data_IF_405752596662
#
_entry.id   IF_405752596662
#
_cell.length_a   1.000
_cell.length_b   1.000
_cell.length_c   1.000
_cell.angle_alpha   90.00
_cell.angle_beta   90.00
_cell.angle_gamma   90.00
#
_symmetry.space_group_name_H-M   'P 1'
#
loop_
_entity.id
_entity.type
_entity.pdbx_description
1 polymer ?
#
# COMPACT_ATOMS: atom_id res chain seq x y z
N UNK A 1 -26.89 3.10 -24.57
CA UNK A 1 -25.91 2.77 -24.13
C UNK A 1 -25.32 3.70 -23.17
N UNK A 2 -25.41 3.79 -21.82
CA UNK A 2 -24.86 4.94 -20.89
C UNK A 2 -23.83 3.95 -20.05
N UNK A 3 -22.60 4.32 -20.14
CA UNK A 3 -21.72 3.99 -19.36
C UNK A 3 -20.75 4.45 -18.20
N UNK A 4 -21.46 4.26 -17.00
CA UNK A 4 -21.05 4.79 -15.95
C UNK A 4 -19.69 4.21 -15.33
N UNK A 5 -18.55 4.87 -15.38
CA UNK A 5 -17.10 4.13 -14.72
C UNK A 5 -16.72 5.44 -14.04
N UNK A 6 -16.34 5.15 -12.61
CA UNK A 6 -15.76 5.48 -11.21
C UNK A 6 -14.62 5.82 -11.67
N UNK A 7 -13.71 6.94 -12.62
CA UNK A 7 -12.44 6.52 -12.81
C UNK A 7 -11.46 7.12 -12.08
N UNK A 8 -10.92 6.16 -11.87
CA UNK A 8 -9.64 5.73 -10.94
C UNK A 8 -9.93 5.95 -8.91
N UNK A 9 -10.98 5.26 -9.13
CA UNK A 9 -11.67 4.81 -7.63
C UNK A 9 -10.85 4.77 -6.67
N UNK A 10 -9.94 3.32 -6.75
CA UNK A 10 -9.51 3.46 -6.03
C UNK A 10 -8.30 4.02 -4.71
N UNK A 11 -7.48 4.87 -5.39
CA UNK A 11 -6.74 6.28 -5.39
C UNK A 11 -7.62 6.87 -4.58
N UNK A 12 -8.88 7.32 -4.92
CA UNK A 12 -10.06 8.13 -4.43
C UNK A 12 -10.14 7.90 -3.29
N UNK A 13 -10.84 6.63 -3.37
CA UNK A 13 -10.95 5.82 -1.92
C UNK A 13 -10.20 5.71 -0.77
N UNK A 14 -8.58 5.78 -1.20
CA UNK A 14 -7.53 5.51 -0.28
C UNK A 14 -7.71 7.48 0.21
N UNK A 15 -7.41 7.94 -0.82
CA UNK A 15 -7.77 9.59 0.18
C UNK A 15 -8.67 9.88 0.94
N UNK A 16 -9.71 9.41 0.73
CA UNK A 16 -11.25 9.76 1.55
C UNK A 16 -10.91 8.95 2.73
N UNK A 17 -10.21 7.61 2.76
CA UNK A 17 -10.02 6.44 3.86
C UNK A 17 -8.92 7.18 4.77
N UNK A 18 -7.92 7.65 4.29
CA UNK A 18 -6.54 8.09 4.71
C UNK A 18 -6.61 9.71 5.16
N UNK A 19 -7.74 10.42 4.60
CA UNK A 19 -8.37 12.00 4.98
C UNK A 19 -6.75 12.37 4.73
N UNK A 20 -6.34 12.38 3.41
CA UNK A 20 -5.59 12.95 2.96
C UNK A 20 -5.72 13.45 1.34
N UNK A 21 -6.06 15.36 2.39
CA UNK A 21 -6.37 16.37 1.69
C UNK A 21 -5.84 16.73 0.18
N UNK A 22 -4.29 16.79 0.83
CA UNK A 22 -3.37 16.63 -0.47
C UNK A 22 -3.94 16.23 -1.75
N UNK A 23 -4.01 14.37 -1.50
CA UNK A 23 -4.27 13.84 -2.17
C UNK A 23 -5.86 13.75 -2.92
N UNK A 24 -6.51 14.23 -1.82
CA UNK A 24 -8.13 14.45 -2.34
C UNK A 24 -8.00 15.95 -3.31
N UNK A 25 -7.43 16.56 -3.41
CA UNK A 25 -7.12 18.26 -3.83
C UNK A 25 -6.98 17.49 -5.60
N UNK A 26 -5.54 16.84 -5.45
CA UNK A 26 -4.99 16.25 -6.96
C UNK A 26 -6.18 15.54 -7.37
N UNK A 27 -7.36 15.12 -6.66
CA UNK A 27 -8.03 13.57 -7.55
C UNK A 27 -9.18 14.89 -7.75
N UNK A 28 -9.74 16.12 -7.68
CA UNK A 28 -10.53 16.88 -7.65
C UNK A 28 -11.03 17.04 -9.24
N UNK A 29 -10.17 16.69 -10.36
CA UNK A 29 -10.11 16.94 -11.82
C UNK A 29 -10.54 15.55 -12.08
N UNK A 30 -10.71 15.59 -13.35
CA UNK A 30 -10.95 13.84 -14.32
C UNK A 30 -9.71 12.93 -14.58
N UNK A 31 -8.73 13.62 -13.86
CA UNK A 31 -7.64 12.33 -14.09
C UNK A 31 -6.51 12.44 -13.13
N UNK A 32 -7.01 11.66 -12.06
CA UNK A 32 -5.89 11.80 -11.11
C UNK A 32 -4.19 11.85 -10.95
N UNK A 33 -4.31 10.81 -12.00
CA UNK A 33 -2.50 11.10 -12.35
C UNK A 33 -2.11 12.41 -12.91
N UNK A 34 -2.80 13.04 -13.88
CA UNK A 34 -2.76 14.26 -14.37
C UNK A 34 -2.32 15.28 -13.57
N UNK A 35 -3.30 15.16 -12.09
CA UNK A 35 -3.30 16.27 -11.05
C UNK A 35 -1.71 15.91 -10.60
N UNK A 36 -1.48 14.99 -10.06
CA UNK A 36 -0.22 14.42 -9.75
C UNK A 36 0.90 15.20 -9.92
N UNK A 37 0.67 15.35 -11.38
CA UNK A 37 1.85 16.06 -12.25
C UNK A 37 1.63 17.32 -12.17
N UNK A 38 0.39 17.84 -11.89
CA UNK A 38 -0.24 19.58 -11.85
C UNK A 38 0.39 19.98 -10.82
N UNK A 39 0.20 19.37 -9.69
CA UNK A 39 0.77 19.84 -8.22
C UNK A 39 2.43 19.48 -7.85
N UNK A 40 3.19 19.03 -9.36
CA UNK A 40 4.82 18.72 -9.37
C UNK A 40 5.13 17.85 -8.31
N UNK A 41 3.95 16.54 -7.81
CA UNK A 41 4.66 15.02 -6.99
C UNK A 41 5.66 14.47 -8.49
N UNK A 42 5.48 14.41 -9.19
CA UNK A 42 6.16 13.62 -10.07
C UNK A 42 6.16 14.11 -11.47
N UNK A 43 6.94 14.00 -12.42
CA UNK A 43 7.51 14.47 -13.83
C UNK A 43 6.28 13.90 -14.73
N UNK A 44 5.86 13.15 -15.05
CA UNK A 44 4.92 12.39 -15.87
C UNK A 44 3.49 11.70 -15.61
N UNK A 45 2.72 11.67 -16.25
CA UNK A 45 1.59 10.62 -15.94
C UNK A 45 1.63 9.41 -15.72
N UNK A 46 2.74 8.96 -16.69
CA UNK A 46 2.95 7.29 -16.63
C UNK A 46 3.74 7.72 -14.94
N UNK A 47 4.71 8.23 -14.61
CA UNK A 47 4.97 8.15 -13.48
C UNK A 47 4.63 7.79 -12.35
N UNK A 48 3.37 9.21 -12.21
CA UNK A 48 1.62 9.31 -11.66
C UNK A 48 1.20 8.02 -11.53
N UNK A 49 1.16 7.22 -12.47
CA UNK A 49 0.31 6.00 -12.58
C UNK A 49 1.32 4.91 -11.84
N UNK A 50 2.26 4.40 -12.19
CA UNK A 50 3.20 3.16 -11.58
C UNK A 50 3.80 3.79 -9.91
N UNK A 51 3.64 4.76 -9.73
CA UNK A 51 4.26 5.57 -8.38
C UNK A 51 2.94 5.01 -7.25
N UNK A 52 1.64 5.63 -7.85
CA UNK A 52 0.73 5.40 -7.09
C UNK A 52 0.48 3.87 -6.69
N UNK A 53 -0.06 2.79 -7.94
CA UNK A 53 -0.05 2.15 -8.18
C UNK A 53 0.96 0.54 -6.82
N UNK A 54 2.54 1.12 -7.19
CA UNK A 54 3.49 0.08 -6.57
C UNK A 54 3.17 1.01 -5.05
N UNK A 55 2.45 2.11 -4.63
CA UNK A 55 2.42 2.44 -3.16
C UNK A 55 1.29 1.66 -2.74
N UNK A 56 0.10 0.85 -3.47
CA UNK A 56 -1.55 0.53 -3.32
C UNK A 56 -1.08 -0.63 -3.24
N UNK A 57 -0.13 -1.74 -4.25
CA UNK A 57 0.16 -3.20 -4.20
C UNK A 57 1.47 -3.28 -3.87
N UNK A 58 2.20 -2.60 -3.17
CA UNK A 58 3.07 -2.78 -2.41
C UNK A 58 4.43 -3.09 -3.32
N UNK A 59 4.86 -2.68 -5.00
CA UNK A 59 5.69 -2.79 -5.91
C UNK A 59 7.07 -1.08 -5.18
N UNK A 60 7.46 -1.92 -4.30
CA UNK A 60 8.49 -0.80 -3.72
C UNK A 60 9.86 -1.03 -4.30
N UNK A 61 10.11 -1.57 -5.58
CA UNK A 61 11.48 -2.15 -6.24
C UNK A 61 11.52 -1.19 -7.87
N UNK A 62 12.06 -1.39 -8.32
CA UNK A 62 12.23 -0.51 -10.17
C UNK A 62 11.62 0.84 -9.87
N UNK A 63 10.92 1.29 -11.05
CA UNK A 63 10.60 2.97 -10.84
C UNK A 63 9.54 2.95 -9.97
N UNK A 64 8.89 2.20 -9.53
CA UNK A 64 7.48 2.48 -8.08
C UNK A 64 8.60 3.10 -7.10
N UNK A 65 9.27 1.98 -6.88
CA UNK A 65 10.40 2.30 -5.94
C UNK A 65 11.54 3.26 -5.93
N UNK A 66 11.83 4.08 -7.22
CA UNK A 66 12.73 5.42 -6.90
C UNK A 66 11.19 6.56 -6.50
N UNK A 67 10.16 6.35 -7.18
CA UNK A 67 9.06 7.66 -6.86
C UNK A 67 8.52 7.62 -5.56
N UNK A 68 8.79 6.37 -4.87
CA UNK A 68 7.63 5.94 -3.66
C UNK A 68 8.27 7.47 -2.85
N UNK A 69 9.69 8.01 -2.68
CA UNK A 69 9.91 9.04 -1.33
C UNK A 69 9.16 10.65 -1.80
N UNK A 70 8.91 10.25 -2.91
CA UNK A 70 8.13 11.44 -3.39
C UNK A 70 6.37 11.48 -3.16
N UNK A 71 6.29 10.47 -3.31
CA UNK A 71 4.84 9.77 -2.95
C UNK A 71 4.79 10.54 -1.00
N UNK A 72 5.15 9.73 -0.76
CA UNK A 72 5.82 9.77 1.12
C UNK A 72 5.14 11.60 1.53
N UNK A 73 6.27 11.96 0.55
CA UNK A 73 6.66 13.11 1.12
C UNK A 73 4.95 14.14 0.60
N UNK A 74 4.43 13.90 -0.52
CA UNK A 74 3.45 14.59 -1.08
C UNK A 74 1.93 14.45 -0.39
N UNK A 75 2.09 12.93 0.08
CA UNK A 75 0.60 12.69 0.41
C UNK A 75 1.15 11.18 1.74
N UNK A 76 1.57 11.75 2.74
CA UNK A 76 1.61 10.88 3.89
C UNK A 76 0.75 10.40 4.44
N UNK A 77 -0.50 10.53 4.27
CA UNK A 77 -1.78 9.85 5.46
C UNK A 77 -2.21 8.89 4.46
N UNK A 78 -2.17 9.02 3.25
CA UNK A 78 -2.02 8.06 2.27
C UNK A 78 -1.73 7.15 2.25
N UNK A 79 -0.01 7.45 2.07
CA UNK A 79 0.60 6.67 2.02
C UNK A 79 0.72 5.72 3.30
N UNK A 80 0.93 6.15 4.56
CA UNK A 80 1.12 5.94 6.00
C UNK A 80 -0.18 4.88 5.83
N UNK A 81 -1.41 5.20 5.65
CA UNK A 81 -2.57 4.54 5.72
C UNK A 81 -2.48 2.76 5.27
N UNK A 82 -1.66 2.90 4.01
CA UNK A 82 -1.48 1.64 3.38
C UNK A 82 -0.55 0.85 3.71
N UNK A 83 0.43 1.14 4.58
CA UNK A 83 1.73 1.11 5.57
C UNK A 83 1.06 0.57 6.71
N UNK A 84 0.57 1.06 7.35
CA UNK A 84 -0.25 0.63 8.46
C UNK A 84 -1.10 -0.95 8.62
N UNK A 85 -1.85 -0.92 7.12
CA UNK A 85 -2.10 -1.91 7.06
C UNK A 85 -1.20 -3.66 6.40
N UNK A 86 -0.39 -3.22 6.27
CA UNK A 86 0.27 -3.77 5.90
C UNK A 86 1.52 -4.62 6.67
N UNK A 87 1.84 -3.51 7.49
CA UNK A 87 2.64 -3.64 9.14
C UNK A 87 1.81 -4.49 9.67
N UNK A 88 -0.16 -4.36 9.83
CA UNK A 88 -0.85 -5.15 10.48
C UNK A 88 -1.03 -6.60 10.49
N UNK A 89 -0.80 -6.95 9.23
CA UNK A 89 -0.86 -8.13 8.35
C UNK A 89 0.73 -8.80 8.42
N UNK A 90 1.71 -7.98 8.12
CA UNK A 90 2.90 -8.56 9.19
C UNK A 90 3.21 -8.87 10.30
N UNK A 91 1.89 -8.52 11.59
CA UNK A 91 2.49 -8.62 12.67
C UNK A 91 1.61 -10.30 12.62
N UNK A 92 0.92 -10.58 11.95
CA UNK A 92 -0.21 -11.65 12.02
C UNK A 92 -1.74 -10.63 12.08
N UNK A 93 -2.29 -9.74 12.46
CA UNK A 93 -3.20 -8.79 12.43
C UNK A 93 -4.50 -8.79 11.20
N UNK A 94 -5.30 -8.73 11.68
CA UNK A 94 -6.68 -8.97 10.34
C UNK A 94 -7.46 -6.94 10.54
N UNK A 95 -7.03 -7.08 8.86
CA UNK A 95 -7.62 -5.44 8.50
C UNK A 95 -9.21 -5.59 8.01
N UNK A 96 -9.97 -4.56 7.94
CA UNK A 96 -11.33 -4.45 7.80
C UNK A 96 -11.72 -3.34 7.05
N UNK A 97 -12.71 -3.68 6.25
CA UNK A 97 -12.93 -2.75 5.24
C UNK A 97 -13.90 -1.40 5.99
N UNK A 98 -14.42 -0.44 5.11
CA UNK A 98 -15.58 0.52 6.06
C UNK A 98 -16.91 0.00 6.75
N UNK A 99 -17.31 -0.84 5.87
CA UNK A 99 -18.25 -2.00 5.33
C UNK A 99 -18.47 -3.14 6.22
N UNK A 100 -17.43 -3.40 6.95
CA UNK A 100 -17.13 -4.75 8.06
C UNK A 100 -16.21 -6.05 7.57
N UNK A 101 -16.22 -6.06 6.16
CA UNK A 101 -15.40 -7.65 5.37
C UNK A 101 -13.38 -7.34 5.88
N UNK A 102 -13.43 -8.20 6.66
CA UNK A 102 -11.85 -8.44 6.79
C UNK A 102 -11.34 -9.12 6.11
N UNK A 103 -10.08 -9.24 6.61
CA UNK A 103 -8.87 -10.28 6.00
C UNK A 103 -8.97 -11.35 6.22
N UNK A 104 -8.80 -12.61 5.53
CA UNK A 104 -8.24 -13.71 6.60
C UNK A 104 -7.13 -13.67 7.79
N UNK A 105 -7.26 -14.27 8.79
CA UNK A 105 -6.40 -14.75 9.86
C UNK A 105 -4.92 -15.68 8.86
N UNK A 106 -3.38 -15.09 9.55
CA UNK A 106 -2.60 -16.01 9.11
C UNK A 106 -2.82 -17.59 9.49
N UNK A 107 -2.53 -18.66 8.51
CA UNK A 107 -3.08 -20.00 8.99
C UNK A 107 -1.71 -20.44 10.07
N UNK A 108 -1.89 -21.64 10.17
CA UNK A 108 -0.55 -22.17 11.04
C UNK A 108 0.80 -22.55 10.52
N UNK A 109 0.90 -22.66 9.58
CA UNK A 109 1.99 -22.75 8.88
C UNK A 109 2.96 -21.49 8.89
N UNK A 110 1.99 -20.51 8.75
CA UNK A 110 2.85 -18.95 8.84
C UNK A 110 3.19 -18.92 10.54
N UNK A 111 2.18 -19.09 10.93
CA UNK A 111 2.75 -18.90 13.13
C UNK A 111 4.04 -19.63 13.19
N UNK A 112 3.95 -21.20 12.84
CA UNK A 112 4.78 -21.91 12.58
C UNK A 112 6.24 -21.37 12.29
N UNK A 113 6.14 -20.98 10.98
CA UNK A 113 7.39 -20.36 10.43
C UNK A 113 7.44 -18.96 11.52
N UNK A 114 7.30 -17.79 11.75
CA UNK A 114 7.36 -17.14 12.67
C UNK A 114 7.66 -17.28 13.87
N UNK A 115 7.48 -17.70 14.08
CA UNK A 115 8.21 -19.23 16.05
C UNK A 115 9.45 -19.18 16.03
N UNK A 116 9.61 -20.33 14.51
CA UNK A 116 10.99 -20.48 14.53
C UNK A 116 11.85 -19.42 13.96
N UNK A 117 11.48 -18.35 13.56
CA UNK A 117 11.93 -17.11 13.03
C UNK A 117 12.73 -16.21 14.24
N UNK A 118 11.27 -16.36 15.25
CA UNK A 118 12.09 -15.52 16.24
C UNK A 118 12.86 -16.35 17.40
N UNK A 119 12.93 -18.04 17.84
CA UNK A 119 13.32 -18.19 18.55
C UNK A 119 14.91 -17.88 18.54
N UNK A 120 15.01 -17.65 20.13
CA UNK A 120 16.77 -17.69 20.46
C UNK A 120 17.99 -18.51 19.92
N UNK A 121 17.81 -19.60 19.35
CA UNK A 121 18.41 -20.67 18.39
C UNK A 121 18.24 -20.38 17.01
N UNK A 122 17.13 -19.14 16.38
CA UNK A 122 17.39 -19.57 15.15
C UNK A 122 17.92 -18.99 13.85
N UNK A 123 18.44 -19.91 13.25
CA UNK A 123 19.24 -19.63 12.06
C UNK A 123 19.02 -18.49 11.52
N UNK A 124 20.25 -17.73 10.74
CA UNK A 124 19.81 -16.65 9.87
C UNK A 124 18.93 -17.07 8.40
N UNK A 125 19.01 -18.16 8.36
CA UNK A 125 17.50 -18.55 7.32
C UNK A 125 16.66 -18.75 7.51
N UNK A 126 16.11 -18.74 8.88
CA UNK A 126 15.07 -19.02 9.71
C UNK A 126 14.56 -17.66 9.67
N UNK A 127 15.73 -16.52 10.26
CA UNK A 127 14.97 -15.62 10.47
C UNK A 127 15.15 -14.75 8.94
N UNK A 128 15.35 -15.17 7.91
CA UNK A 128 14.68 -14.40 6.86
C UNK A 128 13.41 -14.96 6.12
N UNK A 129 13.68 -16.62 6.43
CA UNK A 129 11.92 -16.95 5.78
C UNK A 129 10.90 -16.10 6.35
N UNK A 130 10.76 -16.45 7.96
CA UNK A 130 10.23 -15.34 8.47
C UNK A 130 9.54 -14.53 8.43
N UNK A 131 10.62 -13.33 8.14
CA UNK A 131 10.59 -12.18 7.82
C UNK A 131 10.09 -11.75 5.77
N UNK A 132 10.53 -12.67 5.13
CA UNK A 132 9.97 -12.96 3.75
C UNK A 132 8.54 -13.51 4.07
N UNK A 133 7.88 -14.31 4.76
CA UNK A 133 6.79 -15.09 4.99
C UNK A 133 5.52 -13.48 5.73
N UNK A 134 6.26 -13.08 6.46
CA UNK A 134 5.91 -11.95 7.12
C UNK A 134 5.46 -11.00 6.14
N UNK A 135 6.46 -10.51 5.57
CA UNK A 135 5.98 -9.70 4.40
C UNK A 135 5.04 -9.84 3.15
N UNK A 136 5.25 -11.37 2.90
CA UNK A 136 3.80 -11.85 2.27
C UNK A 136 2.28 -11.79 3.00
N UNK A 137 2.55 -11.80 3.80
CA UNK A 137 1.32 -11.76 4.49
C UNK A 137 0.59 -10.62 4.85
N UNK A 138 1.20 -9.45 4.82
CA UNK A 138 1.33 -7.79 4.92
C UNK A 138 0.48 -7.93 3.37
N UNK A 139 0.84 -8.13 1.83
CA UNK A 139 0.38 -7.80 1.28
C UNK A 139 -0.73 -8.03 0.50
#
# INVERSE_FOLDING_TARGET
LVVADAAQLEPRVLAALAEDRAMADAGRGTDLYQGLVDAGVVDTRAHAKVAMLGAMYGATSGESGRLMPRLVRAYPRATGYVERAARAGESGAVVSTRLGRSSPPPGDAWVDVQQIGRAGEASGADAARARTSARDQGR
#
